data_IF_645892634260
#
_entry.id   IF_645892634260
#
_cell.length_a   1.000
_cell.length_b   1.000
_cell.length_c   1.000
_cell.angle_alpha   90.00
_cell.angle_beta   90.00
_cell.angle_gamma   90.00
#
_symmetry.space_group_name_H-M   'P 1'
#
loop_
_entity.id
_entity.type
_entity.pdbx_description
1 polymer ?
#
# COMPACT_ATOMS: atom_id res chain seq x y z
N UNK A 1 3.28 -18.61 1.77
CA UNK A 1 2.19 -19.52 0.55
C UNK A 1 0.56 -18.49 1.82
N UNK A 2 0.20 -18.79 0.51
CA UNK A 2 -1.21 -18.05 0.74
C UNK A 2 -2.58 -18.91 0.73
N UNK A 3 -3.12 -19.52 1.44
CA UNK A 3 -4.41 -19.69 1.06
C UNK A 3 -5.45 -19.27 1.39
N UNK A 4 -6.64 -18.37 0.44
CA UNK A 4 -7.43 -17.71 0.89
C UNK A 4 -8.85 -18.46 -0.31
N UNK A 5 -9.76 -18.22 0.59
CA UNK A 5 -11.40 -18.03 0.03
C UNK A 5 -11.37 -17.13 -0.82
N UNK A 6 -12.33 -17.22 -2.06
CA UNK A 6 -13.03 -15.91 -2.55
C UNK A 6 -15.00 -15.61 -2.78
N UNK A 7 -15.36 -16.76 -1.81
CA UNK A 7 -16.96 -16.64 -1.80
C UNK A 7 -17.08 -17.87 -3.03
N UNK A 8 -18.12 -17.30 -3.59
CA UNK A 8 -19.13 -18.45 -4.89
C UNK A 8 -18.15 -17.69 -5.90
N UNK A 9 -17.91 -16.69 -6.22
CA UNK A 9 -17.68 -16.28 -7.44
C UNK A 9 -15.71 -15.62 -7.22
N UNK A 10 -15.18 -15.85 -8.27
CA UNK A 10 -14.04 -15.75 -8.26
C UNK A 10 -13.47 -14.48 -9.65
N UNK A 11 -14.22 -13.43 -9.28
CA UNK A 11 -14.01 -12.27 -10.21
C UNK A 11 -12.28 -11.69 -10.07
N UNK A 12 -12.69 -11.07 -8.85
CA UNK A 12 -10.94 -10.34 -8.53
C UNK A 12 -10.12 -10.82 -7.44
N UNK A 13 -10.84 -12.14 -6.99
CA UNK A 13 -10.09 -13.23 -6.10
C UNK A 13 -8.53 -13.77 -6.40
N UNK A 14 -8.35 -13.91 -7.58
CA UNK A 14 -7.47 -14.89 -7.78
C UNK A 14 -6.40 -13.43 -8.33
N UNK A 15 -6.32 -12.30 -8.77
CA UNK A 15 -5.62 -11.66 -8.69
C UNK A 15 -5.12 -10.78 -7.25
N UNK A 16 -6.02 -10.40 -6.64
CA UNK A 16 -5.91 -9.71 -5.27
C UNK A 16 -5.39 -10.41 -4.74
N UNK A 17 -5.51 -12.54 -4.27
CA UNK A 17 -4.47 -13.04 -4.18
C UNK A 17 -2.60 -12.77 -3.92
N UNK A 18 -2.82 -13.04 -5.46
CA UNK A 18 -1.56 -12.94 -5.83
C UNK A 18 -0.45 -11.68 -5.53
N UNK A 19 -1.49 -10.70 -5.77
CA UNK A 19 -1.29 -8.88 -5.72
C UNK A 19 -0.70 -9.07 -3.81
N UNK A 20 -1.11 -9.78 -2.78
CA UNK A 20 -0.67 -10.05 -1.68
C UNK A 20 0.53 -10.33 -1.39
N UNK A 21 1.27 -11.18 -2.47
CA UNK A 21 2.91 -11.46 -2.35
C UNK A 21 3.42 -10.34 -3.06
N UNK A 22 2.56 -10.23 -4.14
CA UNK A 22 3.95 -9.09 -5.22
C UNK A 22 4.04 -7.93 -4.66
N UNK A 23 3.18 -7.13 -3.84
CA UNK A 23 3.53 -5.85 -3.36
C UNK A 23 3.84 -5.92 -1.86
N UNK A 24 3.80 -7.16 -1.20
CA UNK A 24 4.83 -7.26 0.16
C UNK A 24 5.85 -7.27 0.46
N UNK A 25 6.35 -8.66 -0.66
CA UNK A 25 7.89 -9.48 -0.57
C UNK A 25 8.76 -7.96 -1.16
N UNK A 26 8.92 -7.27 -1.70
CA UNK A 26 10.01 -6.21 -1.90
C UNK A 26 10.27 -5.31 -1.37
N UNK A 27 9.61 -5.00 0.18
CA UNK A 27 9.92 -4.56 1.01
C UNK A 27 11.15 -4.66 1.51
N UNK A 28 11.28 -5.88 1.33
CA UNK A 28 12.75 -6.92 2.16
C UNK A 28 13.43 -7.22 0.70
N UNK A 29 13.73 -6.12 0.08
CA UNK A 29 14.69 -6.36 -1.05
C UNK A 29 15.86 -6.98 -1.19
N UNK A 30 16.38 -7.51 -0.01
CA UNK A 30 17.89 -7.82 0.25
C UNK A 30 18.12 -9.87 0.02
N UNK A 31 16.67 -10.41 0.04
CA UNK A 31 17.14 -11.82 0.31
C UNK A 31 17.72 -12.43 -1.18
N UNK A 32 18.13 -13.48 -1.02
CA UNK A 32 18.56 -14.03 -2.22
C UNK A 32 17.61 -14.42 -2.80
N UNK A 33 16.96 -14.97 -2.73
CA UNK A 33 15.70 -15.72 -3.14
C UNK A 33 14.12 -15.57 -2.76
N UNK A 34 13.38 -15.30 -3.69
CA UNK A 34 11.95 -15.10 -3.50
C UNK A 34 10.94 -16.66 -3.53
N UNK A 35 9.97 -16.88 -3.05
CA UNK A 35 9.15 -17.69 -3.51
C UNK A 35 7.70 -17.47 -2.91
N UNK A 36 6.92 -17.25 -3.75
CA UNK A 36 5.53 -16.79 -3.56
C UNK A 36 4.59 -18.19 -3.87
N UNK A 37 3.44 -18.47 -3.34
CA UNK A 37 2.54 -19.62 -3.95
C UNK A 37 1.03 -19.19 -3.24
N UNK A 38 0.32 -19.72 -3.87
CA UNK A 38 -0.99 -19.30 -3.42
C UNK A 38 -2.13 -20.22 -4.12
N UNK A 39 -2.61 -20.42 -2.99
CA UNK A 39 -4.34 -21.13 -3.68
C UNK A 39 -5.67 -20.76 -3.28
N UNK A 40 -6.50 -20.26 -3.90
CA UNK A 40 -7.82 -19.60 -4.43
C UNK A 40 -8.69 -20.78 -4.46
N UNK A 41 -9.38 -20.82 -3.57
CA UNK A 41 -10.61 -22.24 -3.00
C UNK A 41 -12.41 -20.90 -3.20
N UNK A 42 -13.07 -21.45 -4.33
CA UNK A 42 -14.31 -21.20 -3.76
C UNK A 42 -15.00 -22.17 -2.45
N UNK A 43 -15.99 -20.86 -2.16
CA UNK A 43 -16.76 -21.22 -0.78
C UNK A 43 -18.04 -20.96 -0.84
N UNK A 44 -19.08 -21.69 -0.10
CA UNK A 44 -20.25 -20.89 -0.40
C UNK A 44 -20.83 -20.08 0.59
N UNK A 45 -19.55 -18.53 0.05
CA UNK A 45 -19.82 -17.68 1.80
C UNK A 45 -19.69 -16.71 0.43
N UNK A 46 -20.07 -15.54 0.84
CA UNK A 46 -20.32 -14.21 0.19
C UNK A 46 -18.71 -13.89 -0.90
N UNK A 47 -19.04 -13.51 -1.85
CA UNK A 47 -17.78 -12.95 -2.98
C UNK A 47 -16.77 -12.19 -2.23
N UNK A 48 -15.55 -12.58 -2.47
CA UNK A 48 -14.95 -11.69 -2.29
C UNK A 48 -14.68 -10.72 -3.28
N UNK A 49 -13.83 -9.23 -3.28
CA UNK A 49 -13.62 -8.53 -4.48
C UNK A 49 -12.17 -7.58 -4.44
N UNK A 50 -12.31 -6.68 -4.83
CA UNK A 50 -11.35 -5.68 -4.82
C UNK A 50 -11.54 -4.69 -3.75
N UNK A 51 -10.98 -4.15 -2.57
CA UNK A 51 -10.85 -3.72 -1.56
C UNK A 51 -9.86 -3.06 -1.56
N UNK A 52 -9.66 -1.42 -1.42
CA UNK A 52 -8.36 -0.45 -0.70
C UNK A 52 -7.33 -0.97 -0.66
N UNK A 53 -6.39 -1.09 -1.39
CA UNK A 53 -4.80 -1.76 -1.18
C UNK A 53 -4.74 -2.90 -2.01
N UNK A 54 -5.80 -4.05 -1.99
CA UNK A 54 -6.36 -4.87 -3.43
C UNK A 54 -5.01 -6.04 -3.14
N UNK A 55 -4.90 -6.40 -1.85
CA UNK A 55 -3.88 -7.69 -1.94
C UNK A 55 -2.43 -7.05 -0.83
N UNK A 56 -2.49 -6.19 -1.02
CA UNK A 56 -1.11 -5.18 -0.46
C UNK A 56 -1.56 -5.49 1.30
N UNK A 57 -2.48 -5.18 1.41
CA UNK A 57 -3.12 -4.97 2.99
C UNK A 57 -2.72 -6.10 3.83
N UNK A 58 -3.29 -7.39 3.25
CA UNK A 58 -3.26 -8.78 3.83
C UNK A 58 -1.55 -9.20 3.87
N UNK A 59 -0.90 -8.88 2.49
CA UNK A 59 0.02 -9.47 2.43
C UNK A 59 1.17 -8.63 3.59
N UNK A 60 0.85 -7.04 3.11
CA UNK A 60 1.62 -6.31 4.49
C UNK A 60 1.37 -6.86 5.97
N UNK A 61 0.12 -6.70 6.93
CA UNK A 61 0.26 -7.42 7.54
C UNK A 61 0.57 -8.87 7.79
N UNK A 62 0.72 -9.93 7.04
CA UNK A 62 1.06 -11.40 6.93
C UNK A 62 2.91 -11.20 7.21
N UNK A 63 3.47 -10.48 6.36
CA UNK A 63 5.20 -10.12 6.43
C UNK A 63 5.08 -9.24 7.11
N UNK A 64 4.89 -7.90 8.18
CA UNK A 64 5.27 -7.33 9.23
C UNK A 64 5.55 -8.20 10.19
N UNK A 65 4.21 -9.06 10.65
CA UNK A 65 3.63 -10.01 11.44
C UNK A 65 4.64 -10.66 11.91
N UNK A 66 5.41 -11.56 10.24
CA UNK A 66 6.55 -12.20 10.68
C UNK A 66 7.92 -12.08 10.78
N UNK A 67 8.17 -10.60 10.49
CA UNK A 67 9.15 -9.58 10.59
C UNK A 67 9.23 -9.19 12.02
N UNK A 68 7.86 -8.99 12.91
CA UNK A 68 8.10 -8.82 14.47
C UNK A 68 8.69 -10.27 15.28
N UNK A 69 8.26 -10.96 14.56
CA UNK A 69 8.49 -12.61 15.31
C UNK A 69 9.89 -12.93 15.29
N UNK A 70 10.58 -12.42 13.93
CA UNK A 70 11.58 -12.72 13.59
C UNK A 70 12.93 -11.99 14.55
N UNK A 71 12.23 -10.58 14.93
CA UNK A 71 13.07 -9.84 15.59
C UNK A 71 13.39 -10.15 16.92
N UNK A 72 11.86 -10.71 17.70
CA UNK A 72 11.64 -11.16 18.92
C UNK A 72 12.67 -12.50 19.12
N UNK A 73 12.40 -13.37 18.02
CA UNK A 73 13.23 -14.31 18.53
C UNK A 73 14.53 -13.88 17.88
N UNK A 74 15.48 -13.14 17.53
CA UNK A 74 16.57 -13.04 16.94
C UNK A 74 16.93 -11.99 18.75
N UNK A 75 16.07 -11.63 19.34
CA UNK A 75 16.43 -10.48 20.20
C UNK A 75 16.88 -9.29 19.60
N UNK A 76 16.27 -8.71 18.35
CA UNK A 76 16.86 -7.67 17.59
C UNK A 76 15.60 -6.64 17.74
N UNK A 77 15.99 -4.96 17.91
CA UNK A 77 15.02 -4.19 17.76
C UNK A 77 14.18 -4.15 15.96
N UNK A 78 13.13 -3.93 16.10
CA UNK A 78 12.39 -4.33 15.25
C UNK A 78 12.35 -3.19 14.07
N UNK A 79 13.06 -2.32 14.57
CA UNK A 79 13.68 -0.67 14.04
C UNK A 79 14.48 -1.43 13.03
N UNK A 80 15.66 -1.80 13.92
CA UNK A 80 16.95 -2.39 13.38
C UNK A 80 16.93 -3.34 11.75
N UNK A 81 15.89 -4.41 12.53
CA UNK A 81 15.97 -5.37 11.58
C UNK A 81 15.06 -5.10 10.26
N UNK A 82 14.15 -4.21 10.19
CA UNK A 82 13.58 -3.21 8.95
C UNK A 82 14.61 -2.35 8.53
N UNK A 83 15.38 -1.40 9.32
CA UNK A 83 16.93 -0.82 8.56
C UNK A 83 17.50 -1.65 7.80
N UNK A 84 17.94 -2.74 8.18
CA UNK A 84 19.11 -3.49 7.50
C UNK A 84 18.08 -3.95 6.42
N UNK A 85 17.18 -4.62 6.05
CA UNK A 85 16.53 -4.90 5.51
C UNK A 85 15.55 -4.66 4.36
N UNK A 86 14.91 -3.66 4.99
CA UNK A 86 13.85 -3.08 3.73
C UNK A 86 14.77 -2.18 2.48
N UNK A 87 14.05 -2.36 1.41
CA UNK A 87 14.44 -1.91 0.00
C UNK A 87 14.86 -0.36 0.29
N UNK A 88 15.68 -0.23 -0.62
CA UNK A 88 16.55 1.44 -0.37
C UNK A 88 17.15 1.96 -2.07
N UNK A 89 16.65 2.86 -2.32
CA UNK A 89 16.83 3.73 -3.73
C UNK A 89 17.99 2.88 -4.48
N UNK A 90 17.47 2.98 -5.81
CA UNK A 90 18.54 2.27 -6.50
C UNK A 90 18.46 0.84 -6.54
N UNK A 91 17.91 0.00 -5.83
CA UNK A 91 17.67 -1.35 -5.63
C UNK A 91 16.97 -1.82 -6.40
N UNK A 92 17.53 -2.84 -7.41
CA UNK A 92 16.78 -3.59 -8.40
C UNK A 92 15.90 -4.63 -7.19
N UNK A 93 14.68 -4.69 -7.31
CA UNK A 93 13.37 -5.51 -7.07
C UNK A 93 13.09 -6.72 -7.83
N UNK A 94 13.83 -7.98 -8.04
CA UNK A 94 13.14 -8.96 -8.93
C UNK A 94 11.85 -9.36 -8.34
N UNK A 95 11.20 -8.98 -7.10
CA UNK A 95 10.06 -9.57 -6.91
C UNK A 95 9.08 -8.44 -6.89
N UNK A 96 9.34 -7.55 -7.60
CA UNK A 96 8.30 -6.43 -8.22
C UNK A 96 8.50 -6.12 -9.65
N UNK A 97 8.31 -6.78 -10.38
CA UNK A 97 7.94 -6.72 -11.84
C UNK A 97 10.08 -6.78 -12.87
N UNK A 98 10.51 -6.96 -11.84
CA UNK A 98 12.29 -6.24 -12.05
C UNK A 98 12.24 -5.16 -12.30
N UNK A 99 11.51 -4.79 -11.78
CA UNK A 99 12.26 -2.97 -11.17
C UNK A 99 13.06 -2.61 -10.65
N UNK A 100 13.58 -0.90 -10.44
CA UNK A 100 14.51 -0.50 -9.94
C UNK A 100 13.68 -0.04 -9.07
N UNK A 101 14.07 0.65 -7.64
CA UNK A 101 13.71 1.26 -6.93
C UNK A 101 14.31 2.63 -6.91
N UNK A 102 14.00 3.49 -7.97
CA UNK A 102 14.40 4.73 -8.51
C UNK A 102 13.94 5.66 -7.55
N UNK A 103 13.36 5.67 -6.91
CA UNK A 103 12.86 6.62 -5.70
C UNK A 103 12.59 6.46 -4.49
N UNK A 104 13.28 6.34 -2.89
CA UNK A 104 12.79 5.30 -1.83
C UNK A 104 13.43 6.60 -0.62
N UNK A 105 12.71 6.80 0.08
CA UNK A 105 12.66 6.68 1.61
C UNK A 105 12.54 6.64 2.44
N UNK A 106 11.95 5.25 2.19
CA UNK A 106 11.76 4.55 3.82
C UNK A 106 12.41 4.77 5.35
N UNK A 107 13.80 4.52 4.25
CA UNK A 107 14.92 4.94 5.62
C UNK A 107 14.93 5.91 6.85
N UNK A 108 14.52 7.14 5.83
CA UNK A 108 14.67 8.51 5.93
C UNK A 108 13.00 8.36 6.76
N UNK A 109 11.78 7.77 6.06
CA UNK A 109 10.58 7.97 7.03
C UNK A 109 10.45 7.04 8.64
N UNK A 110 11.38 5.88 8.69
CA UNK A 110 11.48 4.45 9.51
C UNK A 110 12.44 5.71 10.57
N UNK A 111 13.87 6.82 10.33
CA UNK A 111 14.53 7.19 10.88
C UNK A 111 13.20 8.05 11.75
N UNK A 112 12.74 9.10 11.14
CA UNK A 112 11.50 10.07 11.37
C UNK A 112 10.88 9.82 12.41
N UNK A 113 9.95 8.58 11.99
CA UNK A 113 9.13 7.66 12.76
C UNK A 113 9.41 7.48 14.13
N UNK A 114 10.89 6.90 14.32
CA UNK A 114 11.83 6.71 15.54
C UNK A 114 11.27 7.72 16.07
N UNK A 115 11.92 8.92 16.43
CA UNK A 115 12.02 9.99 16.85
C UNK A 115 10.92 10.70 17.05
N UNK A 116 9.81 10.53 16.08
CA UNK A 116 8.47 10.87 16.74
C UNK A 116 7.21 10.17 17.46
N UNK A 117 7.72 8.97 17.52
CA UNK A 117 6.98 7.98 18.42
C UNK A 117 7.68 7.85 19.92
N UNK A 118 9.20 8.39 19.75
CA UNK A 118 9.94 8.29 21.44
C UNK A 118 9.95 7.12 21.58
N UNK A 119 10.13 5.90 20.36
CA UNK A 119 10.66 4.92 20.36
C UNK A 119 11.56 4.29 21.47
N UNK A 120 12.90 4.78 21.55
CA UNK A 120 13.70 4.11 22.52
C UNK A 120 13.21 4.37 24.23
N UNK A 121 12.21 5.40 24.25
CA UNK A 121 11.64 5.42 25.40
C UNK A 121 10.58 4.66 25.69
N UNK A 122 9.23 3.80 24.56
CA UNK A 122 8.01 3.08 25.11
C UNK A 122 8.73 1.55 24.38
N UNK A 123 9.64 1.65 23.56
CA UNK A 123 9.40 0.35 23.47
C UNK A 123 10.34 -0.49 24.38
N UNK A 124 10.14 -1.77 24.90
CA UNK A 124 8.84 -2.59 24.10
C UNK A 124 7.83 -1.95 25.19
N UNK A 125 8.20 -1.26 26.42
CA UNK A 125 6.95 -0.90 27.02
C UNK A 125 6.85 0.09 28.00
N UNK A 126 6.52 1.29 28.36
CA UNK A 126 7.13 2.27 29.25
C UNK A 126 5.76 1.99 30.27
N UNK A 127 6.35 1.94 31.69
CA UNK A 127 4.61 1.92 32.72
C UNK A 127 4.90 3.45 33.25
N UNK A 128 3.49 3.92 32.76
CA UNK A 128 3.34 5.50 33.15
C UNK A 128 3.31 5.52 35.24
N UNK A 129 3.23 6.95 35.11
CA UNK A 129 3.00 6.96 36.73
C UNK A 129 1.48 6.67 37.51
N UNK A 130 0.74 6.65 36.54
CA UNK A 130 -0.76 6.24 36.66
C UNK A 130 -0.99 4.96 36.48
N UNK A 131 -0.01 3.80 36.55
CA UNK A 131 -0.12 2.79 36.38
C UNK A 131 -0.42 1.78 34.65
N UNK A 132 -0.54 2.89 34.07
CA UNK A 132 -0.94 2.30 32.77
C UNK A 132 0.63 2.03 32.20
N UNK A 133 0.46 1.02 31.25
CA UNK A 133 1.45 0.79 30.35
C UNK A 133 0.93 1.54 28.49
N UNK A 134 2.23 1.97 27.87
CA UNK A 134 2.65 2.47 26.72
C UNK A 134 3.12 1.59 25.97
N UNK A 135 2.93 1.41 24.76
CA UNK A 135 3.89 0.50 24.13
C UNK A 135 3.37 1.40 22.97
N UNK A 136 4.28 1.00 21.68
CA UNK A 136 4.60 1.10 20.52
C UNK A 136 4.93 0.20 19.15
N UNK A 137 4.39 0.16 18.23
CA UNK A 137 4.67 -1.14 17.41
C UNK A 137 5.15 -0.10 16.16
N UNK A 138 5.81 -0.97 15.11
CA UNK A 138 6.76 -0.36 13.78
C UNK A 138 5.81 -1.50 12.70
N UNK A 139 5.51 -0.73 11.75
CA UNK A 139 5.08 -1.39 10.59
C UNK A 139 5.72 -0.76 9.36
N UNK A 140 6.38 -1.29 8.14
CA UNK A 140 6.31 -0.99 6.53
C UNK A 140 5.38 -1.12 6.04
N UNK A 141 4.81 -0.34 4.83
CA UNK A 141 3.72 -0.56 3.92
C UNK A 141 4.42 0.12 2.27
N UNK A 142 3.97 -0.63 1.30
CA UNK A 142 3.79 0.08 0.21
C UNK A 142 2.63 -0.30 -1.11
N UNK A 143 2.11 0.72 -1.72
CA UNK A 143 0.87 0.48 -2.35
C UNK A 143 1.63 0.61 -3.87
N UNK A 144 1.86 -0.25 -4.56
CA UNK A 144 1.78 0.18 -6.61
C UNK A 144 0.32 0.64 -6.34
N UNK A 145 0.26 1.65 -7.36
CA UNK A 145 -1.06 1.98 -7.56
C UNK A 145 -1.22 2.15 -9.54
N UNK A 146 -2.38 1.92 -9.26
CA UNK A 146 -2.77 1.42 -11.40
C UNK A 146 -1.72 0.01 -11.25
N UNK A 147 -1.86 -0.48 -12.67
CA UNK A 147 -1.41 -1.70 -13.11
C UNK A 147 -0.70 -1.27 -14.85
N UNK A 148 0.15 -1.01 -14.55
CA UNK A 148 0.88 -0.65 -15.96
C UNK A 148 0.34 -1.51 -17.53
N UNK A 149 -0.14 -0.81 -18.29
CA UNK A 149 -0.47 -1.82 -19.39
C UNK A 149 -1.74 -2.48 -19.13
N UNK A 150 -2.27 -2.45 -18.11
CA UNK A 150 -3.66 -3.25 -17.97
C UNK A 150 -4.78 -1.50 -17.41
N UNK A 151 -4.49 -0.84 -16.89
CA UNK A 151 -4.97 0.08 -16.09
C UNK A 151 -5.55 1.27 -17.49
N UNK A 152 -6.50 1.34 -18.28
CA UNK A 152 -7.15 2.43 -19.16
C UNK A 152 -8.22 3.60 -18.12
N UNK A 153 -7.41 4.52 -18.21
CA UNK A 153 -8.52 6.09 -18.12
C UNK A 153 -8.88 6.47 -19.36
N UNK A 154 -9.99 7.24 -19.17
CA UNK A 154 -10.97 8.20 -20.00
C UNK A 154 -11.42 9.30 -19.54
N UNK A 155 -11.52 10.38 -19.84
CA UNK A 155 -12.07 11.56 -19.18
C UNK A 155 -12.95 12.19 -20.25
N UNK A 156 -14.19 12.54 -20.07
CA UNK A 156 -14.90 13.34 -21.01
C UNK A 156 -15.57 14.60 -20.04
N UNK A 157 -15.52 15.89 -20.61
CA UNK A 157 -15.79 17.14 -20.56
C UNK A 157 -16.78 17.62 -21.71
N UNK A 158 -17.91 18.02 -21.49
CA UNK A 158 -19.18 18.74 -21.86
C UNK A 158 -19.72 19.87 -21.02
N UNK A 159 -19.36 20.86 -22.25
CA UNK A 159 -19.92 22.11 -21.34
C UNK A 159 -21.34 22.60 -22.14
N UNK A 160 -22.08 22.45 -20.22
CA UNK A 160 -23.67 23.03 -20.02
C UNK A 160 -23.91 24.31 -20.71
N UNK A 161 -25.41 24.03 -21.14
CA UNK A 161 -26.00 25.76 -21.46
C UNK A 161 -25.86 26.18 -20.04
N UNK A 162 -25.47 26.25 -19.09
CA UNK A 162 -25.56 27.13 -18.06
C UNK A 162 -24.25 27.37 -17.80
N UNK A 163 -22.84 26.98 -18.67
CA UNK A 163 -21.61 27.52 -18.55
C UNK A 163 -21.10 26.93 -17.57
N UNK A 164 -21.77 25.88 -17.48
CA UNK A 164 -20.43 24.97 -16.47
C UNK A 164 -20.29 23.44 -17.08
N UNK A 165 -18.70 23.32 -16.86
CA UNK A 165 -18.34 22.09 -17.05
C UNK A 165 -18.28 20.93 -16.74
N UNK A 166 -19.21 19.80 -17.52
CA UNK A 166 -19.46 18.14 -16.85
C UNK A 166 -18.63 17.37 -17.12
N UNK A 167 -17.65 16.98 -15.95
CA UNK A 167 -16.70 16.14 -15.98
C UNK A 167 -17.35 14.72 -15.52
N UNK A 168 -16.72 13.69 -16.77
CA UNK A 168 -16.85 12.15 -16.53
C UNK A 168 -15.79 11.63 -16.34
N UNK A 169 -14.75 11.03 -15.20
CA UNK A 169 -13.68 9.98 -15.50
C UNK A 169 -13.90 9.02 -15.11
N UNK A 170 -13.33 7.48 -15.90
CA UNK A 170 -13.08 6.58 -15.18
C UNK A 170 -11.92 6.34 -14.22
N UNK A 171 -12.42 6.78 -13.33
CA UNK A 171 -11.76 7.11 -11.85
C UNK A 171 -12.35 7.19 -10.95
N UNK A 172 -12.34 6.12 -9.67
CA UNK A 172 -12.94 5.94 -8.47
C UNK A 172 -11.90 6.84 -7.77
N UNK A 173 -12.37 7.26 -6.51
CA UNK A 173 -12.02 8.23 -5.36
C UNK A 173 -11.88 7.28 -4.44
N UNK A 174 -10.87 6.77 -4.04
CA UNK A 174 -11.09 6.09 -2.49
C UNK A 174 -10.34 6.86 -1.43
N UNK A 175 -10.11 7.81 -1.70
CA UNK A 175 -9.18 8.51 -0.36
C UNK A 175 -7.42 9.61 -1.38
N UNK A 176 -7.25 8.83 -2.48
CA UNK A 176 -6.30 9.55 -3.56
C UNK A 176 -6.52 11.37 -3.48
N UNK A 177 -8.06 11.42 -3.77
CA UNK A 177 -8.20 12.86 -3.91
C UNK A 177 -8.42 13.28 -5.82
N UNK A 178 -8.86 11.87 -6.18
CA UNK A 178 -8.78 11.69 -8.04
C UNK A 178 -9.61 13.25 -8.26
N UNK A 179 -10.59 13.20 -7.63
CA UNK A 179 -11.80 13.90 -8.56
C UNK A 179 -11.47 15.31 -8.35
N UNK A 180 -11.16 15.75 -7.05
CA UNK A 180 -10.49 17.24 -6.95
C UNK A 180 -9.18 17.75 -8.07
N UNK A 181 -8.54 16.85 -7.61
CA UNK A 181 -7.15 17.10 -8.63
C UNK A 181 -7.28 16.88 -10.44
N UNK A 182 -8.00 16.05 -10.52
CA UNK A 182 -8.26 16.23 -12.20
C UNK A 182 -9.55 16.76 -12.40
N UNK A 183 -10.50 17.57 -11.63
CA UNK A 183 -11.00 19.07 -11.64
C UNK A 183 -9.80 20.35 -11.85
N UNK A 184 -8.94 20.28 -10.99
CA UNK A 184 -7.71 21.46 -11.35
C UNK A 184 -7.17 21.67 -11.97
N UNK A 185 -6.68 20.23 -12.86
CA UNK A 185 -5.86 19.78 -14.13
C UNK A 185 -6.99 20.15 -15.18
N UNK A 186 -8.17 19.96 -15.17
CA UNK A 186 -9.37 20.11 -16.09
C UNK A 186 -9.93 21.69 -16.31
N UNK A 187 -9.32 22.46 -14.95
CA UNK A 187 -9.50 23.81 -14.70
C UNK A 187 -8.59 24.77 -15.53
N UNK A 188 -7.09 24.21 -15.53
CA UNK A 188 -5.49 25.02 -15.60
C UNK A 188 -5.64 24.90 -17.40
N UNK A 189 -6.30 23.26 -17.45
CA UNK A 189 -6.58 23.40 -18.94
C UNK A 189 -7.16 23.92 -19.84
N UNK A 190 -8.46 23.99 -19.06
CA UNK A 190 -9.78 25.13 -20.21
C UNK A 190 -9.64 26.67 -19.66
N UNK A 191 -8.28 27.17 -19.00
CA UNK A 191 -8.31 28.41 -18.70
C UNK A 191 -9.93 29.47 -17.64
N UNK A 192 -10.02 28.48 -16.93
CA UNK A 192 -11.26 28.78 -15.92
C UNK A 192 -11.25 28.36 -14.84
N UNK A 193 -12.01 28.91 -14.16
CA UNK A 193 -12.28 28.57 -12.63
C UNK A 193 -12.61 27.00 -11.86
N UNK A 194 -11.99 26.60 -10.80
CA UNK A 194 -12.37 25.37 -9.87
C UNK A 194 -13.88 25.25 -10.14
N UNK A 195 -14.68 26.40 -9.97
CA UNK A 195 -16.04 26.32 -9.79
C UNK A 195 -16.62 26.19 -11.17
N UNK A 196 -16.03 26.13 -11.98
CA UNK A 196 -16.58 25.98 -13.70
C UNK A 196 -16.63 24.36 -13.75
N UNK A 197 -15.95 23.54 -12.70
CA UNK A 197 -16.06 22.13 -13.25
C UNK A 197 -16.73 21.39 -12.35
N UNK A 198 -17.73 20.66 -12.77
CA UNK A 198 -18.45 19.89 -12.01
C UNK A 198 -18.31 18.32 -12.15
#
# INVERSE_FOLDING_TARGET
YTLSNTGAYGEHGPTTVGLSGHKAIPLYGSAEAYRFRYDVVYTNRMSAGAYRGYGATQGIFAIETSVNELAEKLGMDPMEIRMKNMVKEGQFMPAYYGETANSCALDKCLARVKEMSGWDEKYPRKVMPDGKIRSVGVALAMQGSCISNVDVGSATIKLGEDGVYNMSIAAADMGTGCDTILAQMAAECLDCDLDDIA
#
